data_IF_597301268963
#
_entry.id   IF_597301268963
#
_cell.length_a   1.000
_cell.length_b   1.000
_cell.length_c   1.000
_cell.angle_alpha   90.00
_cell.angle_beta   90.00
_cell.angle_gamma   90.00
#
_symmetry.space_group_name_H-M   'P 1'
#
loop_
_entity.id
_entity.type
_entity.pdbx_description
1 polymer ?
#
# COMPACT_ATOMS: atom_id res chain seq x y z
N UNK A 1 7.99 8.86 4.36
CA UNK A 1 6.93 7.74 3.70
C UNK A 1 6.36 8.54 2.45
N UNK A 2 5.60 9.55 2.18
CA UNK A 2 5.44 10.49 1.34
C UNK A 2 6.26 10.40 -0.27
N UNK A 3 7.76 10.91 0.30
CA UNK A 3 9.10 11.22 -0.58
C UNK A 3 8.88 9.66 -1.07
N UNK A 4 9.02 8.72 -0.77
CA UNK A 4 9.16 7.03 -1.39
C UNK A 4 8.14 6.83 -2.26
N UNK A 5 6.99 7.19 -2.06
CA UNK A 5 5.70 6.90 -2.49
C UNK A 5 5.71 7.89 -3.75
N UNK A 6 5.98 9.06 -3.88
CA UNK A 6 6.28 9.96 -4.92
C UNK A 6 7.25 9.38 -5.98
N UNK A 7 8.10 8.88 -5.43
CA UNK A 7 9.71 8.23 -5.92
C UNK A 7 9.05 7.39 -6.75
N UNK A 8 8.08 6.39 -6.53
CA UNK A 8 7.62 4.84 -6.97
C UNK A 8 6.84 5.49 -7.57
N UNK A 9 5.76 6.01 -7.81
CA UNK A 9 4.47 6.62 -8.39
C UNK A 9 5.38 7.40 -9.85
N UNK A 10 6.47 7.84 -9.84
CA UNK A 10 6.72 8.35 -10.98
C UNK A 10 7.12 7.12 -11.70
N UNK A 11 8.39 6.41 -11.26
CA UNK A 11 8.53 5.17 -11.68
C UNK A 11 7.71 4.33 -12.33
N UNK A 12 6.49 4.42 -12.23
CA UNK A 12 5.34 3.76 -13.27
C UNK A 12 4.77 3.85 -14.65
N UNK A 13 5.54 2.85 -15.28
CA UNK A 13 5.01 2.64 -16.65
C UNK A 13 3.64 3.16 -17.23
N UNK A 14 3.04 3.42 -18.46
CA UNK A 14 1.52 3.50 -18.70
C UNK A 14 1.35 1.61 -18.12
N UNK A 15 0.20 1.46 -17.92
CA UNK A 15 -0.63 0.36 -17.90
C UNK A 15 0.17 -0.20 -16.86
N UNK A 16 1.30 0.10 -16.51
CA UNK A 16 1.74 -0.41 -14.91
C UNK A 16 1.20 0.07 -13.73
N UNK A 17 1.64 -0.67 -12.57
CA UNK A 17 0.71 -1.01 -10.75
C UNK A 17 2.06 -0.27 -10.46
N UNK A 18 1.47 -0.10 -8.85
CA UNK A 18 2.69 0.67 -7.76
C UNK A 18 1.59 -0.79 -6.74
N UNK A 19 2.42 -1.61 -6.48
CA UNK A 19 1.74 -2.60 -5.29
C UNK A 19 2.49 -2.23 -3.94
N UNK A 20 1.37 -2.21 -2.77
CA UNK A 20 1.99 -1.81 -1.28
C UNK A 20 1.29 -3.25 -0.61
N UNK A 21 2.03 -4.12 -0.07
CA UNK A 21 1.87 -5.05 0.81
C UNK A 21 2.55 -5.41 1.94
N UNK A 22 2.53 -5.93 2.80
CA UNK A 22 2.19 -6.23 4.76
C UNK A 22 1.83 -7.65 4.71
N UNK A 23 1.56 -8.38 3.59
CA UNK A 23 1.05 -10.00 3.98
C UNK A 23 1.52 -10.65 5.23
N UNK A 24 2.93 -10.68 5.56
CA UNK A 24 3.41 -11.40 6.92
C UNK A 24 2.99 -10.94 8.03
N UNK A 25 1.94 -10.22 8.15
CA UNK A 25 0.51 -10.10 9.26
C UNK A 25 0.59 -11.18 10.44
N UNK A 26 0.05 -12.46 9.58
CA UNK A 26 0.17 -13.87 10.02
C UNK A 26 1.42 -13.97 11.16
N UNK A 27 2.34 -13.49 10.63
CA UNK A 27 3.64 -14.59 11.52
C UNK A 27 4.15 -13.37 13.14
N UNK A 28 2.97 -12.41 13.27
CA UNK A 28 3.08 -11.47 14.51
C UNK A 28 2.43 -11.60 15.02
N UNK A 29 0.87 -12.46 15.01
CA UNK A 29 0.10 -13.04 15.64
C UNK A 29 0.07 -13.24 17.25
N UNK A 30 0.09 -12.75 18.54
CA UNK A 30 0.42 -13.21 20.00
C UNK A 30 1.80 -12.86 19.78
N UNK A 31 2.55 -12.10 19.46
CA UNK A 31 3.80 -11.51 19.97
C UNK A 31 3.75 -10.61 20.45
N UNK A 32 4.15 -10.68 22.13
CA UNK A 32 4.11 -9.31 22.76
C UNK A 32 4.57 -8.32 22.51
N UNK A 33 5.72 -8.47 21.60
CA UNK A 33 6.65 -7.41 21.55
C UNK A 33 6.44 -6.76 20.07
N UNK A 34 5.27 -7.22 19.37
CA UNK A 34 4.87 -6.70 17.87
C UNK A 34 3.85 -5.50 17.77
N UNK A 35 3.96 -4.39 17.07
CA UNK A 35 3.17 -3.21 17.35
C UNK A 35 2.36 -3.56 16.23
N UNK A 36 1.04 -4.40 16.96
CA UNK A 36 -0.01 -5.05 15.85
C UNK A 36 -0.83 -3.86 15.49
N UNK A 37 -1.01 -3.15 16.00
CA UNK A 37 -2.01 -1.47 15.81
C UNK A 37 -1.43 -0.74 14.83
N UNK A 38 -0.23 -0.53 14.89
CA UNK A 38 0.64 0.08 13.62
C UNK A 38 0.91 -0.87 12.69
N UNK A 39 1.18 -1.73 12.93
CA UNK A 39 1.18 -2.67 11.82
C UNK A 39 -0.17 -2.81 10.97
N UNK A 40 -1.53 -2.89 11.26
CA UNK A 40 -2.66 -3.04 10.91
C UNK A 40 -2.81 -1.78 10.09
N UNK A 41 -2.26 -0.54 10.54
CA UNK A 41 -2.45 1.26 9.94
C UNK A 41 -1.88 1.39 8.65
N UNK A 42 -0.88 0.33 8.46
CA UNK A 42 0.12 0.65 7.42
C UNK A 42 -0.62 0.82 6.26
N UNK A 43 -1.43 0.05 5.54
CA UNK A 43 -1.88 0.14 4.05
C UNK A 43 -3.32 1.27 4.25
N UNK A 44 -3.71 1.37 4.99
CA UNK A 44 -4.80 2.77 5.67
C UNK A 44 -4.17 3.84 5.32
N UNK A 45 -3.10 4.10 5.89
CA UNK A 45 -1.68 5.54 6.08
C UNK A 45 -1.69 5.44 4.70
N UNK A 46 -1.49 4.53 4.17
CA UNK A 46 -0.67 4.00 2.45
C UNK A 46 -1.68 4.94 1.28
N UNK A 47 -2.79 4.77 1.80
CA UNK A 47 -3.73 5.31 0.90
C UNK A 47 -4.09 6.79 1.24
N UNK A 48 -3.81 7.30 2.34
CA UNK A 48 -3.83 8.78 2.77
C UNK A 48 -2.69 9.24 2.15
N UNK A 49 -1.80 8.78 1.73
CA UNK A 49 -0.85 9.32 1.10
C UNK A 49 -0.87 9.23 -0.39
N UNK A 50 -1.82 8.34 -0.47
CA UNK A 50 -1.98 8.20 -2.07
C UNK A 50 -2.04 9.18 -2.72
N UNK A 51 -3.58 9.93 -1.81
CA UNK A 51 -4.45 10.91 -2.01
C UNK A 51 -3.41 12.78 -2.85
N UNK A 52 -2.46 12.35 -2.27
CA UNK A 52 -1.02 14.02 -2.28
C UNK A 52 0.11 12.76 -3.99
N UNK A 53 0.01 12.12 -3.91
CA UNK A 53 0.72 11.90 -5.29
C UNK A 53 0.27 12.84 -6.41
N UNK A 54 1.82 12.79 -6.60
CA UNK A 54 2.20 14.12 -8.29
C UNK A 54 1.57 13.19 -9.28
N UNK A 55 1.21 12.13 -9.37
CA UNK A 55 0.90 11.36 -10.36
C UNK A 55 -0.52 10.72 -10.24
N UNK A 56 -1.03 10.74 -11.07
CA UNK A 56 -2.56 10.22 -11.42
C UNK A 56 -2.60 8.89 -11.21
N UNK A 57 -2.88 7.92 -10.51
CA UNK A 57 -2.95 6.87 -10.28
C UNK A 57 -4.46 6.27 -9.62
N UNK A 58 -4.69 5.18 -10.44
CA UNK A 58 -6.19 5.13 -9.50
C UNK A 58 -5.93 3.54 -8.66
N UNK A 59 -6.50 3.44 -7.64
CA UNK A 59 -6.83 2.65 -6.81
C UNK A 59 -7.50 1.53 -7.15
N UNK A 60 -7.75 -0.09 -7.61
CA UNK A 60 -8.07 -1.50 -7.93
C UNK A 60 -7.76 -2.24 -6.75
N UNK A 61 -8.37 -3.10 -6.59
CA UNK A 61 -8.62 -4.26 -5.64
C UNK A 61 -8.88 -5.84 -6.70
N UNK A 62 -7.50 -6.33 -7.01
CA UNK A 62 -7.63 -7.37 -7.42
C UNK A 62 -8.36 -8.43 -6.91
N UNK A 63 -8.82 -9.74 -7.44
CA UNK A 63 -9.63 -10.86 -7.16
C UNK A 63 -8.79 -11.85 -6.17
N UNK A 64 -9.47 -11.83 -5.07
CA UNK A 64 -8.83 -12.58 -3.93
C UNK A 64 -7.53 -11.58 -3.32
N UNK A 65 -7.16 -10.51 -3.44
CA UNK A 65 -6.05 -9.56 -2.30
C UNK A 65 -7.84 -8.74 -1.21
N UNK A 66 -7.27 -9.15 -0.41
CA UNK A 66 -7.94 -8.48 1.46
C UNK A 66 -6.99 -6.94 0.89
N UNK A 67 -7.98 -5.79 1.02
CA UNK A 67 -8.05 -4.78 0.86
C UNK A 67 -7.60 -3.79 2.28
N UNK A 68 -7.28 -4.91 3.74
CA UNK A 68 -6.62 -4.47 4.49
C UNK A 68 -5.20 -4.64 4.43
N UNK A 69 -4.77 -5.74 4.24
CA UNK A 69 -2.98 -6.08 3.53
C UNK A 69 -2.68 -5.50 2.40
N UNK A 70 -3.38 -5.65 1.47
CA UNK A 70 -2.99 -4.97 0.21
C UNK A 70 -3.78 -3.92 -0.47
N UNK A 71 -2.80 -2.82 -1.02
CA UNK A 71 -3.49 -1.68 -1.87
C UNK A 71 -2.52 -1.84 -3.16
N UNK A 72 -3.24 -1.58 -4.36
CA UNK A 72 -2.50 -1.52 -5.71
C UNK A 72 -3.20 -0.50 -6.45
N UNK A 73 -2.10 0.54 -6.90
CA UNK A 73 -2.38 2.05 -7.55
C UNK A 73 -1.83 1.30 -9.11
N UNK A 74 -2.67 1.61 -10.22
CA UNK A 74 -2.35 1.60 -11.69
C UNK A 74 -2.46 2.97 -12.21
N UNK A 75 -1.36 3.10 -13.26
CA UNK A 75 -1.46 4.20 -13.91
C UNK A 75 -2.38 3.86 -15.34
N UNK A 76 -3.65 4.24 -15.35
CA UNK A 76 -4.37 4.51 -16.75
C UNK A 76 -3.69 5.60 -17.99
#
# INVERSE_FOLDING_TARGET
MAAIFALAARAVQPDGALCFDHWTWEYHLGLDWFPGELFNGLIPLAREVALSLPVALEETTPEGLDRRWWMVLRRT
#
